data_IF_899567273633
#
_entry.id   IF_899567273633
#
_cell.length_a   1.000
_cell.length_b   1.000
_cell.length_c   1.000
_cell.angle_alpha   90.00
_cell.angle_beta   90.00
_cell.angle_gamma   90.00
#
_symmetry.space_group_name_H-M   'P 1'
#
loop_
_entity.id
_entity.type
_entity.pdbx_description
1 polymer ?
#
# COMPACT_ATOMS: atom_id res chain seq x y z
N UNK A 1 -15.87 15.24 61.71
CA UNK A 1 -15.35 15.78 63.39
C UNK A 1 -14.08 15.47 63.42
N UNK A 2 -13.51 16.65 63.65
CA UNK A 2 -11.87 17.44 64.15
C UNK A 2 -11.33 16.27 65.18
N UNK A 3 -9.66 16.27 64.41
CA UNK A 3 -8.63 16.74 64.76
C UNK A 3 -8.24 15.60 66.02
N UNK A 4 -6.16 15.40 65.54
CA UNK A 4 -5.55 15.33 66.81
C UNK A 4 -4.71 14.98 66.00
N UNK A 5 -3.02 15.49 66.39
CA UNK A 5 -2.39 16.35 66.88
C UNK A 5 -0.89 15.83 66.77
N UNK A 6 -0.19 17.23 67.38
CA UNK A 6 1.29 16.85 67.68
C UNK A 6 2.48 16.18 66.61
N UNK A 7 3.92 16.47 66.84
CA UNK A 7 4.43 17.51 67.36
C UNK A 7 5.76 17.29 67.23
N UNK A 8 6.67 17.99 67.15
CA UNK A 8 8.24 17.72 67.55
C UNK A 8 9.13 17.13 66.54
N UNK A 9 9.85 18.16 66.12
CA UNK A 9 11.44 18.48 66.49
C UNK A 9 12.35 17.38 67.03
N UNK A 10 13.21 17.09 66.09
CA UNK A 10 14.73 16.74 66.98
C UNK A 10 16.09 17.29 66.12
N UNK A 11 16.79 17.85 66.28
CA UNK A 11 17.99 18.37 65.26
C UNK A 11 18.73 17.05 66.57
N UNK A 12 20.26 17.07 65.39
CA UNK A 12 21.06 16.74 66.03
C UNK A 12 21.66 16.07 64.42
N UNK A 13 22.54 16.59 63.62
CA UNK A 13 23.92 17.31 63.86
C UNK A 13 25.16 16.14 63.35
N UNK A 14 25.78 16.97 62.22
CA UNK A 14 26.95 16.71 61.62
C UNK A 14 27.60 15.49 60.84
N UNK A 15 28.64 14.96 60.13
CA UNK A 15 29.24 16.56 59.32
C UNK A 15 29.22 16.03 57.97
N UNK A 16 29.59 17.03 57.09
CA UNK A 16 30.54 17.00 56.01
C UNK A 16 30.43 15.91 54.73
N UNK A 17 29.94 16.28 53.13
CA UNK A 17 31.39 16.40 52.39
C UNK A 17 29.92 16.85 50.84
N UNK A 18 30.14 18.10 50.28
CA UNK A 18 30.98 18.61 48.74
C UNK A 18 29.27 18.27 47.81
N UNK A 19 29.07 19.75 47.37
CA UNK A 19 28.90 19.93 45.64
C UNK A 19 27.91 19.33 45.10
N UNK A 20 27.44 20.69 44.45
CA UNK A 20 26.49 20.44 43.18
C UNK A 20 25.15 20.08 43.13
N UNK A 21 23.70 20.83 42.63
CA UNK A 21 23.57 21.82 41.59
C UNK A 21 22.34 21.45 41.22
N UNK A 22 21.43 22.37 41.34
CA UNK A 22 20.00 21.42 40.64
C UNK A 22 18.95 22.21 39.41
N UNK A 23 18.61 21.47 38.31
CA UNK A 23 17.98 21.91 37.56
C UNK A 23 16.26 21.77 37.92
N UNK A 24 15.59 22.61 38.23
CA UNK A 24 13.95 22.13 37.99
C UNK A 24 13.08 23.52 37.07
N UNK A 25 12.25 23.10 36.06
CA UNK A 25 11.51 23.89 35.80
C UNK A 25 10.30 24.51 36.78
N UNK A 26 9.46 25.35 36.27
CA UNK A 26 8.44 26.02 36.79
C UNK A 26 7.67 26.78 35.98
N UNK A 27 6.21 25.61 35.49
CA UNK A 27 5.30 26.12 33.99
C UNK A 27 4.67 27.78 35.08
N UNK A 28 4.27 28.35 33.55
CA UNK A 28 3.99 30.14 33.87
C UNK A 28 2.13 29.52 33.40
N UNK A 29 1.53 29.84 33.70
CA UNK A 29 0.32 29.81 33.02
C UNK A 29 -0.15 30.86 32.09
N UNK A 30 -0.84 31.25 31.22
CA UNK A 30 -0.77 31.95 30.10
C UNK A 30 -2.78 32.28 30.05
N UNK A 31 -2.93 33.18 30.88
CA UNK A 31 -4.39 33.93 31.21
C UNK A 31 -4.01 35.45 31.36
N UNK A 32 -4.88 36.09 30.60
CA UNK A 32 -4.92 37.90 29.92
C UNK A 32 -4.30 38.48 29.21
N UNK A 33 -4.69 38.33 27.70
CA UNK A 33 -4.07 39.07 26.87
C UNK A 33 -5.16 39.93 26.11
N UNK A 34 -5.07 41.36 26.68
CA UNK A 34 -6.15 42.39 26.26
C UNK A 34 -4.86 43.51 26.05
N UNK A 35 -4.98 43.62 24.36
CA UNK A 35 -3.97 44.69 23.58
C UNK A 35 -4.22 46.18 23.18
N UNK A 36 -4.25 47.08 23.95
CA UNK A 36 -4.02 48.16 23.90
C UNK A 36 -3.79 49.28 25.10
N UNK A 37 -2.31 49.26 25.52
CA UNK A 37 -1.20 50.31 26.47
C UNK A 37 -0.09 50.13 26.58
N UNK A 38 0.73 51.41 26.54
CA UNK A 38 2.27 51.58 27.12
C UNK A 38 2.94 52.01 25.17
N UNK A 39 2.49 53.00 25.14
CA UNK A 39 3.88 53.96 24.24
C UNK A 39 4.06 54.98 25.56
N UNK A 40 5.46 54.86 25.48
CA UNK A 40 6.53 55.82 25.89
C UNK A 40 7.10 55.40 27.73
N UNK A 41 8.49 54.91 26.97
CA UNK A 41 9.48 54.48 28.16
C UNK A 41 10.79 53.45 27.89
N UNK A 42 11.03 53.27 26.22
CA UNK A 42 12.26 52.84 25.74
C UNK A 42 12.92 54.16 24.68
N UNK A 43 13.56 54.57 25.00
CA UNK A 43 15.00 55.03 24.63
C UNK A 43 14.96 54.58 23.23
N UNK A 44 15.18 55.30 21.80
CA UNK A 44 15.34 55.40 20.35
C UNK A 44 16.32 54.60 20.42
N UNK A 45 16.33 53.17 20.15
CA UNK A 45 17.78 52.51 19.19
C UNK A 45 17.56 53.15 18.22
N UNK A 46 18.72 53.65 18.44
CA UNK A 46 19.63 54.78 16.80
C UNK A 46 19.29 53.73 15.49
N UNK A 47 18.36 54.41 14.53
CA UNK A 47 18.21 53.78 13.09
C UNK A 47 20.14 54.16 12.70
N UNK A 48 20.38 53.03 12.46
CA UNK A 48 21.96 52.50 11.84
C UNK A 48 21.89 52.99 10.53
N UNK A 49 22.78 54.86 11.15
CA UNK A 49 23.44 55.09 9.70
C UNK A 49 24.16 54.25 9.18
N UNK A 50 23.84 53.57 7.64
CA UNK A 50 24.46 53.06 7.09
C UNK A 50 25.52 54.01 6.41
N UNK A 51 26.76 53.95 7.01
CA UNK A 51 28.02 54.93 6.01
C UNK A 51 27.95 54.75 4.36
N UNK A 52 27.94 56.33 3.68
CA UNK A 52 28.23 55.54 2.20
C UNK A 52 29.32 54.98 1.70
N UNK A 53 29.09 54.43 1.20
CA UNK A 53 30.52 53.47 0.15
C UNK A 53 31.57 54.34 0.48
N UNK A 54 33.12 53.79 1.07
CA UNK A 54 33.66 54.71 0.99
C UNK A 54 34.26 55.03 2.31
N UNK A 55 33.24 55.12 3.41
CA UNK A 55 33.07 55.92 4.82
C UNK A 55 32.94 54.72 6.23
N UNK A 56 33.89 55.42 7.09
CA UNK A 56 33.33 54.23 8.58
C UNK A 56 33.16 54.73 9.75
N UNK A 57 33.01 54.57 10.86
CA UNK A 57 32.41 55.29 12.17
C UNK A 57 32.07 55.57 12.97
N UNK A 58 32.01 56.18 13.51
CA UNK A 58 30.77 57.01 14.38
C UNK A 58 30.65 58.04 13.42
N UNK A 59 29.57 58.57 13.17
CA UNK A 59 29.19 59.78 12.21
C UNK A 59 29.68 59.49 11.15
N UNK A 60 30.29 58.34 10.15
CA UNK A 60 30.90 58.21 8.95
C UNK A 60 31.99 59.08 8.42
N UNK A 61 32.96 59.74 9.90
CA UNK A 61 33.60 60.57 9.68
C UNK A 61 35.12 59.84 9.02
N UNK A 62 35.35 58.88 9.21
CA UNK A 62 36.32 58.20 8.59
C UNK A 62 36.29 57.56 7.01
N UNK A 63 37.46 57.98 6.39
CA UNK A 63 37.26 57.22 5.42
C UNK A 63 38.23 55.98 5.04
N UNK A 64 37.22 55.28 4.11
CA UNK A 64 38.30 53.57 4.11
C UNK A 64 39.66 53.50 3.40
N UNK A 65 40.14 52.53 3.62
CA UNK A 65 41.09 53.12 3.21
C UNK A 65 41.25 52.77 1.64
N UNK A 66 41.96 53.27 0.42
CA UNK A 66 42.17 53.44 -0.58
C UNK A 66 42.54 52.05 -1.24
N UNK A 67 43.40 51.46 -0.43
CA UNK A 67 43.77 50.05 -0.91
C UNK A 67 42.50 48.78 -0.67
N UNK A 68 41.35 49.19 -0.48
CA UNK A 68 40.45 48.44 -0.15
C UNK A 68 39.57 48.45 -1.73
N UNK A 69 39.16 47.40 -2.07
CA UNK A 69 38.60 46.90 -3.58
C UNK A 69 37.24 47.80 -3.39
N UNK A 70 37.07 48.78 -4.37
CA UNK A 70 35.81 49.65 -4.53
C UNK A 70 35.68 50.44 -3.57
N UNK A 71 36.45 50.92 -2.53
CA UNK A 71 36.42 51.19 -1.27
C UNK A 71 35.66 50.90 -0.27
N UNK A 72 35.58 49.35 -0.56
CA UNK A 72 34.22 48.73 0.49
C UNK A 72 34.95 48.04 1.94
N UNK A 73 34.80 49.19 3.01
CA UNK A 73 35.06 48.81 4.21
C UNK A 73 33.91 48.59 5.30
N UNK A 74 34.23 47.64 6.12
CA UNK A 74 33.10 47.97 7.33
C UNK A 74 32.83 48.95 7.90
N UNK A 75 31.47 49.22 7.78
CA UNK A 75 31.35 50.61 8.39
C UNK A 75 30.71 51.15 9.85
N UNK A 76 31.30 49.64 10.75
CA UNK A 76 31.94 50.34 12.07
C UNK A 76 33.50 49.92 12.25
N UNK A 77 33.94 49.46 11.53
CA UNK A 77 34.95 48.64 12.11
C UNK A 77 36.15 49.78 11.38
N UNK A 78 36.09 49.74 9.76
CA UNK A 78 37.18 50.27 8.91
C UNK A 78 37.67 49.07 8.16
N UNK A 79 37.09 48.26 8.64
CA UNK A 79 38.57 46.72 7.83
C UNK A 79 37.68 46.52 6.72
N UNK A 80 38.59 46.17 5.76
CA UNK A 80 38.26 46.01 4.48
C UNK A 80 37.48 44.86 4.24
N UNK A 81 36.76 44.80 3.63
CA UNK A 81 36.23 43.34 2.94
C UNK A 81 37.14 42.43 2.10
N UNK A 82 37.56 43.45 0.96
CA UNK A 82 38.87 42.98 0.44
C UNK A 82 39.52 43.78 -0.18
N UNK A 83 40.99 43.49 -0.10
CA UNK A 83 42.07 44.53 -0.80
C UNK A 83 42.40 44.35 -2.36
N UNK A 84 42.55 45.47 -2.73
CA UNK A 84 43.13 45.64 -4.25
C UNK A 84 44.84 44.55 -4.26
N UNK A 85 44.98 44.15 -5.22
CA UNK A 85 46.71 43.47 -5.72
C UNK A 85 47.19 43.94 -4.98
N UNK A 86 48.24 42.85 -4.93
CA UNK A 86 49.58 43.50 -3.49
C UNK A 86 49.16 44.12 -2.22
N UNK A 87 47.94 44.31 -1.75
CA UNK A 87 48.00 44.60 -0.55
C UNK A 87 47.58 43.16 0.47
N UNK A 88 47.83 44.05 2.05
CA UNK A 88 47.53 43.04 2.86
C UNK A 88 47.06 43.82 4.19
N UNK A 89 46.81 43.25 4.89
CA UNK A 89 46.19 43.63 6.26
C UNK A 89 44.70 43.67 6.33
N UNK A 90 44.56 44.23 7.81
CA UNK A 90 43.15 44.31 8.20
C UNK A 90 42.42 45.76 7.50
N UNK A 91 43.37 46.63 7.10
CA UNK A 91 42.97 48.05 6.35
C UNK A 91 43.93 47.89 5.28
N UNK A 92 44.28 46.73 4.47
CA UNK A 92 45.38 47.19 2.99
C UNK A 92 46.28 47.45 3.60
N UNK A 93 46.89 48.26 4.58
CA UNK A 93 48.14 48.98 4.76
C UNK A 93 49.45 48.24 4.52
N UNK A 94 49.66 46.96 4.11
CA UNK A 94 50.57 46.46 4.19
C UNK A 94 50.79 46.24 2.58
N UNK A 95 52.43 45.88 2.42
CA UNK A 95 51.91 45.24 0.65
C UNK A 95 52.53 43.82 1.09
N UNK A 96 52.27 43.11 -0.16
CA UNK A 96 52.13 42.10 -0.45
C UNK A 96 53.07 41.56 -1.66
N UNK A 97 53.93 40.98 -1.60
CA UNK A 97 54.35 40.81 -3.40
C UNK A 97 54.09 39.57 -3.80
N UNK A 98 53.73 38.41 -2.78
CA UNK A 98 53.18 37.27 -3.38
C UNK A 98 52.05 36.59 -2.75
N UNK A 99 51.13 37.48 -2.52
CA UNK A 99 49.24 37.04 -2.46
C UNK A 99 48.61 37.19 -3.60
N UNK A 100 48.98 37.12 -4.65
CA UNK A 100 48.20 37.38 -5.79
C UNK A 100 48.10 36.15 -6.43
N UNK A 101 49.21 34.87 -6.50
CA UNK A 101 49.49 33.72 -6.99
C UNK A 101 49.53 32.26 -5.73
N UNK A 102 48.81 32.81 -5.13
CA UNK A 102 49.15 31.26 -3.68
C UNK A 102 48.04 29.94 -4.14
N UNK A 103 46.85 30.70 -4.92
CA UNK A 103 45.50 30.13 -5.09
C UNK A 103 46.24 29.16 -6.27
N UNK A 104 45.36 27.63 -6.71
CA UNK A 104 45.45 27.15 -7.76
C UNK A 104 44.33 27.86 -8.42
N UNK A 105 45.10 28.06 -9.90
CA UNK A 105 44.13 28.51 -10.87
C UNK A 105 42.98 27.27 -10.45
N UNK A 106 42.80 26.12 -10.04
CA UNK A 106 41.95 25.07 -10.74
C UNK A 106 40.70 25.25 -9.33
N UNK A 107 40.69 25.80 -8.58
CA UNK A 107 39.86 26.17 -7.46
C UNK A 107 39.11 27.22 -7.84
N UNK A 108 38.41 26.31 -9.20
CA UNK A 108 37.25 27.59 -9.89
C UNK A 108 35.66 27.40 -8.79
N UNK A 109 35.58 26.39 -8.25
CA UNK A 109 34.09 25.93 -7.13
C UNK A 109 34.71 25.92 -5.84
N UNK A 110 35.65 26.62 -5.63
CA UNK A 110 35.86 26.89 -3.85
C UNK A 110 36.28 28.15 -3.30
N UNK A 111 36.69 28.70 -2.53
CA UNK A 111 36.76 29.76 -1.66
C UNK A 111 38.35 29.48 -0.98
N UNK A 112 39.13 29.95 -1.75
CA UNK A 112 40.72 30.14 -1.52
C UNK A 112 41.24 30.84 -0.53
N UNK A 113 42.02 30.43 0.34
CA UNK A 113 42.51 30.86 1.67
C UNK A 113 43.66 31.50 1.56
N UNK A 114 43.61 32.93 0.56
CA UNK A 114 44.88 33.49 0.21
C UNK A 114 46.21 33.97 1.16
N UNK A 115 45.73 33.42 2.83
CA UNK A 115 47.43 33.18 3.55
C UNK A 115 47.95 31.85 3.12
N UNK A 116 47.43 30.68 2.76
CA UNK A 116 48.33 29.70 2.80
C UNK A 116 47.77 28.67 1.52
N UNK A 117 46.76 29.14 0.83
CA UNK A 117 46.88 29.08 -0.89
C UNK A 117 45.83 27.86 -1.21
N UNK A 118 45.72 27.33 0.52
CA UNK A 118 44.43 25.82 0.17
C UNK A 118 43.33 26.57 -0.34
N UNK A 119 42.23 25.72 -0.93
CA UNK A 119 41.13 26.09 -1.56
C UNK A 119 40.31 25.22 -0.67
N UNK A 120 39.31 26.06 0.02
CA UNK A 120 38.70 25.74 1.28
C UNK A 120 36.61 25.84 0.74
N UNK A 121 36.09 25.33 1.29
CA UNK A 121 34.74 25.03 1.43
C UNK A 121 34.02 25.39 -0.57
N UNK A 122 34.17 24.13 -0.50
CA UNK A 122 33.96 23.46 -2.30
C UNK A 122 32.40 23.84 -2.43
N UNK A 123 31.85 24.65 -3.49
CA UNK A 123 30.47 24.84 -3.49
C UNK A 123 29.63 23.36 -3.63
N UNK A 124 28.69 22.97 -3.50
CA UNK A 124 27.60 21.91 -3.42
C UNK A 124 27.83 21.33 -4.57
N UNK A 125 27.79 19.90 -4.46
CA UNK A 125 28.42 19.03 -5.70
C UNK A 125 30.10 18.55 -6.01
N UNK A 126 30.86 19.71 -5.74
CA UNK A 126 32.29 19.48 -5.75
C UNK A 126 33.14 19.21 -4.38
N UNK A 127 34.34 17.87 -4.26
CA UNK A 127 35.25 17.95 -3.94
C UNK A 127 36.36 17.98 -4.16
N UNK A 128 37.93 17.65 -3.11
CA UNK A 128 38.92 17.57 -3.69
C UNK A 128 39.69 18.74 -3.19
N UNK A 129 41.20 18.71 -3.29
CA UNK A 129 42.14 19.58 -2.55
C UNK A 129 41.99 21.01 -3.35
N UNK A 130 41.41 20.85 -4.57
CA UNK A 130 41.29 21.99 -5.47
C UNK A 130 39.88 22.18 -5.73
N UNK A 131 38.75 21.51 -5.24
CA UNK A 131 37.73 21.54 -5.57
C UNK A 131 37.26 21.46 -7.05
N UNK A 132 37.91 20.56 -7.81
CA UNK A 132 37.73 20.46 -9.45
C UNK A 132 36.90 19.03 -9.44
N UNK A 133 36.81 18.07 -8.44
CA UNK A 133 36.39 17.07 -8.68
C UNK A 133 34.85 16.98 -8.26
N UNK A 134 34.12 16.07 -9.18
CA UNK A 134 32.48 16.06 -9.00
C UNK A 134 32.53 15.23 -8.00
N UNK A 135 31.63 15.57 -6.67
CA UNK A 135 31.25 14.64 -5.78
C UNK A 135 31.36 13.03 -6.19
N UNK A 136 31.82 12.15 -5.02
CA UNK A 136 31.50 10.60 -5.41
C UNK A 136 29.91 10.05 -5.16
N UNK A 137 29.93 9.28 -6.12
CA UNK A 137 28.52 8.76 -5.85
C UNK A 137 28.25 8.30 -4.33
N UNK A 138 27.17 8.43 -3.57
CA UNK A 138 26.86 8.11 -2.22
C UNK A 138 26.77 9.68 -1.40
N UNK A 139 27.58 10.86 -1.90
CA UNK A 139 27.66 11.79 -1.34
C UNK A 139 27.13 13.15 -1.67
N UNK A 140 27.20 14.10 -1.30
CA UNK A 140 26.76 15.40 -1.49
C UNK A 140 26.89 16.56 -0.83
N UNK A 141 26.35 17.81 -1.23
CA UNK A 141 26.46 19.34 -0.77
C UNK A 141 27.63 19.10 -0.59
N UNK A 142 28.08 21.07 0.74
CA UNK A 142 29.54 21.74 0.14
C UNK A 142 30.93 20.47 0.72
N UNK A 143 31.65 20.58 -0.11
CA UNK A 143 32.71 19.47 -0.20
C UNK A 143 32.42 18.16 0.00
N UNK A 144 31.27 17.43 -0.15
CA UNK A 144 30.62 16.40 -0.04
C UNK A 144 30.34 15.76 0.93
N UNK A 145 30.28 16.14 2.09
CA UNK A 145 30.28 15.96 3.68
C UNK A 145 29.42 15.19 3.83
N UNK A 146 27.86 15.10 3.18
CA UNK A 146 27.01 14.54 3.83
C UNK A 146 26.73 13.57 2.86
N UNK A 147 26.39 12.38 3.13
CA UNK A 147 25.79 11.24 2.53
C UNK A 147 24.44 11.08 2.44
N UNK A 148 24.01 10.56 1.45
CA UNK A 148 22.79 10.03 0.74
C UNK A 148 22.05 9.36 1.48
N UNK A 149 21.08 9.20 1.62
CA UNK A 149 20.52 8.32 2.26
C UNK A 149 20.57 6.45 1.73
N UNK A 150 20.22 5.63 2.86
CA UNK A 150 20.51 4.80 2.15
C UNK A 150 19.06 3.74 1.36
N UNK A 151 18.34 4.53 1.55
CA UNK A 151 17.17 4.10 0.80
C UNK A 151 16.62 4.37 -0.37
N UNK A 152 17.92 5.98 -0.84
CA UNK A 152 17.88 6.14 -2.40
C UNK A 152 18.48 5.13 -3.05
N UNK A 153 17.99 4.76 -4.78
CA UNK A 153 18.34 3.64 -5.49
C UNK A 153 19.38 3.88 -5.69
N UNK A 154 20.25 2.73 -5.29
CA UNK A 154 21.44 2.18 -5.64
C UNK A 154 22.59 3.41 -4.83
N UNK A 155 22.71 4.28 -3.56
CA UNK A 155 22.77 5.11 -3.06
C UNK A 155 23.26 6.22 -3.77
N UNK A 156 22.45 6.64 -5.03
CA UNK A 156 22.45 7.97 -5.82
C UNK A 156 21.90 8.69 -5.36
N UNK A 157 21.81 10.03 -5.05
CA UNK A 157 21.72 11.42 -4.37
C UNK A 157 22.07 12.40 -5.31
N UNK A 158 21.58 13.41 -5.75
CA UNK A 158 21.90 14.84 -6.67
C UNK A 158 23.52 15.55 -5.36
N UNK A 159 24.33 15.72 -6.02
CA UNK A 159 25.61 16.19 -5.61
C UNK A 159 25.34 17.22 -5.36
N UNK A 160 24.93 18.34 -5.30
CA UNK A 160 24.49 19.52 -4.90
C UNK A 160 23.43 19.52 -3.50
N UNK A 161 21.99 19.14 -4.22
CA UNK A 161 20.89 19.01 -3.24
C UNK A 161 21.10 18.04 -2.16
N UNK A 162 21.66 16.61 -2.54
CA UNK A 162 20.89 15.48 -1.85
C UNK A 162 19.78 15.33 -1.96
N UNK A 163 19.06 15.03 -3.14
CA UNK A 163 17.41 14.97 -3.09
C UNK A 163 17.36 12.87 -4.48
N UNK A 164 17.12 12.39 -3.66
CA UNK A 164 17.37 11.41 -4.30
C UNK A 164 16.68 11.40 -5.77
N UNK A 165 16.78 10.44 -6.88
CA UNK A 165 15.87 10.29 -8.06
C UNK A 165 15.00 9.30 -7.60
N UNK A 166 15.06 8.53 -7.11
CA UNK A 166 13.82 7.54 -6.59
C UNK A 166 14.29 6.91 -5.36
N UNK A 167 13.83 6.92 -4.65
CA UNK A 167 13.23 5.86 -3.12
C UNK A 167 12.78 4.95 -3.56
N UNK A 168 13.38 3.85 -2.59
CA UNK A 168 13.24 2.27 -1.75
C UNK A 168 10.96 3.01 -2.15
N UNK A 169 10.60 1.25 -1.96
CA UNK A 169 9.24 1.22 -2.16
C UNK A 169 9.13 1.44 -0.75
N UNK A 170 7.50 2.07 -0.52
CA UNK A 170 6.82 2.58 0.73
C UNK A 170 7.66 3.86 1.16
N UNK A 171 8.67 4.58 0.47
CA UNK A 171 9.18 5.60 1.15
C UNK A 171 9.23 6.77 -0.22
N UNK A 172 8.77 8.04 1.01
CA UNK A 172 8.27 9.29 -0.11
C UNK A 172 9.66 10.45 0.18
N UNK A 173 9.76 11.44 -0.46
CA UNK A 173 10.36 12.87 -0.46
C UNK A 173 11.50 12.93 -0.98
N UNK A 174 12.18 14.01 -1.23
CA UNK A 174 13.18 14.06 -1.91
C UNK A 174 14.38 13.54 -1.53
N UNK A 175 14.50 12.94 -0.29
CA UNK A 175 15.66 12.73 0.60
C UNK A 175 15.46 11.18 0.93
N UNK A 176 14.09 10.46 0.60
CA UNK A 176 14.38 9.15 1.18
C UNK A 176 14.01 9.09 2.48
N UNK A 177 13.56 9.81 3.46
CA UNK A 177 13.69 9.51 4.71
C UNK A 177 12.65 9.25 5.68
N UNK A 178 11.01 9.53 5.01
CA UNK A 178 9.87 9.11 5.05
C UNK A 178 9.44 8.23 4.46
N UNK A 179 8.60 7.72 5.68
CA UNK A 179 7.51 6.46 5.29
C UNK A 179 6.42 7.10 4.12
N UNK A 180 5.38 6.55 3.48
CA UNK A 180 4.06 7.45 2.71
C UNK A 180 3.50 7.27 4.06
N UNK A 181 2.63 8.57 3.38
CA UNK A 181 1.43 8.70 4.56
C UNK A 181 0.38 8.09 4.75
N UNK A 182 -0.22 7.68 5.34
CA UNK A 182 -1.57 6.75 5.67
C UNK A 182 -2.33 7.01 4.56
N UNK A 183 -2.20 5.60 3.93
CA UNK A 183 -3.51 5.48 2.99
C UNK A 183 -2.61 5.67 1.60
N UNK A 184 -1.37 6.38 1.26
CA UNK A 184 -0.33 5.91 0.27
C UNK A 184 0.85 4.90 0.19
N UNK A 185 0.93 3.96 -1.12
CA UNK A 185 1.81 3.14 -1.16
C UNK A 185 2.73 3.27 -2.52
N UNK A 186 3.89 2.43 -2.30
CA UNK A 186 4.49 1.93 -3.61
C UNK A 186 5.63 2.95 -3.65
N UNK A 187 6.37 3.20 -5.04
CA UNK A 187 7.89 4.04 -5.20
C UNK A 187 6.90 5.42 -5.27
N UNK A 188 7.60 6.19 -4.25
CA UNK A 188 7.13 7.79 -4.02
C UNK A 188 5.72 7.98 -3.50
N UNK A 189 5.16 7.08 -3.02
CA UNK A 189 3.56 7.20 -2.30
C UNK A 189 2.35 7.71 -3.04
N UNK A 190 3.19 6.96 -5.10
CA UNK A 190 1.61 7.95 -5.73
C UNK A 190 0.40 6.97 -6.36
N UNK A 191 0.46 5.33 -5.48
CA UNK A 191 -0.44 4.67 -4.94
C UNK A 191 -1.76 5.45 -3.98
N UNK A 192 -2.91 5.19 -4.36
CA UNK A 192 -3.37 5.16 -2.68
C UNK A 192 -4.20 3.66 -2.70
N UNK A 193 -4.21 3.21 -0.94
CA UNK A 193 -4.95 2.17 -0.73
C UNK A 193 -6.23 2.30 -0.79
N UNK A 194 -6.88 1.21 -1.27
CA UNK A 194 -8.11 0.68 -0.93
C UNK A 194 -9.32 1.58 0.10
N UNK A 195 -10.32 2.06 -0.42
CA UNK A 195 -11.26 2.09 0.93
C UNK A 195 -11.85 1.14 1.51
N UNK A 196 -11.71 -0.19 0.91
CA UNK A 196 -12.60 -1.42 1.38
C UNK A 196 -11.80 -2.62 2.38
N UNK A 197 -10.86 -1.53 2.93
CA UNK A 197 -9.98 -2.62 4.08
C UNK A 197 -10.52 -2.39 5.18
N UNK A 198 -10.60 -2.93 5.88
CA UNK A 198 -11.47 -3.00 7.16
C UNK A 198 -12.14 -1.64 8.08
N UNK A 199 -10.63 -0.90 8.09
CA UNK A 199 -10.49 0.64 8.65
C UNK A 199 -10.74 1.79 7.40
N UNK A 200 -11.10 1.14 6.50
CA UNK A 200 -10.58 2.13 5.37
C UNK A 200 -8.94 2.15 4.87
N UNK A 201 -8.52 3.30 3.80
CA UNK A 201 -7.48 3.22 3.58
C UNK A 201 -6.21 3.46 4.50
N UNK A 202 -5.80 3.57 5.23
CA UNK A 202 -5.12 4.04 6.46
C UNK A 202 -4.85 2.77 6.83
N UNK A 203 -5.36 2.08 6.71
CA UNK A 203 -5.02 -0.10 7.21
C UNK A 203 -4.55 -0.31 6.39
N UNK A 204 -3.54 0.20 5.26
CA UNK A 204 -2.77 -0.50 4.13
C UNK A 204 -1.49 -0.45 4.72
N UNK A 205 -0.63 -1.50 3.85
CA UNK A 205 0.75 -1.42 3.99
C UNK A 205 1.77 -0.27 3.15
N UNK A 206 2.09 0.54 3.22
CA UNK A 206 2.77 1.87 2.71
C UNK A 206 3.49 1.19 1.65
N UNK A 207 4.41 -0.05 1.93
CA UNK A 207 4.97 -0.56 0.83
C UNK A 207 4.38 -1.26 -0.52
N UNK A 208 3.24 -1.94 -0.45
CA UNK A 208 2.85 -3.04 -1.60
C UNK A 208 0.92 -2.37 -1.59
N UNK A 209 0.83 -1.91 -0.69
CA UNK A 209 -0.66 -1.32 -0.32
C UNK A 209 -1.54 -2.64 -0.29
N UNK A 210 -1.18 -4.31 0.63
CA UNK A 210 -1.32 -4.48 0.94
C UNK A 210 -2.84 -4.33 2.46
N UNK A 211 -3.90 -4.39 2.48
CA UNK A 211 -4.95 -4.35 3.72
C UNK A 211 -4.37 -5.26 4.96
N UNK A 212 -3.68 -4.57 5.40
CA UNK A 212 -3.18 -5.32 7.14
C UNK A 212 -4.00 -6.11 8.08
N UNK A 213 -5.25 -5.17 8.25
CA UNK A 213 -6.47 -5.72 8.89
C UNK A 213 -7.54 -6.77 7.97
N UNK A 214 -7.18 -6.90 6.52
CA UNK A 214 -8.20 -7.54 5.36
C UNK A 214 -9.27 -6.59 5.28
N UNK A 215 -10.15 -6.97 4.16
CA UNK A 215 -11.17 -6.36 3.39
C UNK A 215 -12.73 -6.74 4.02
N UNK A 216 -13.23 -5.53 4.00
CA UNK A 216 -14.68 -5.44 4.33
C UNK A 216 -15.45 -6.44 3.48
N UNK A 217 -16.91 -6.93 3.78
CA UNK A 217 -17.73 -7.92 2.94
C UNK A 217 -17.58 -7.64 1.57
N UNK A 218 -17.78 -8.37 0.70
CA UNK A 218 -17.76 -8.37 -0.62
C UNK A 218 -16.05 -7.83 -1.65
N UNK A 219 -15.07 -7.40 -0.94
CA UNK A 219 -14.41 -7.59 -1.57
C UNK A 219 -12.81 -8.66 -1.02
N UNK A 220 -12.32 -8.77 -2.14
CA UNK A 220 -11.03 -9.60 -1.71
C UNK A 220 -9.63 -9.67 -1.80
N UNK A 221 -9.06 -10.00 -0.67
CA UNK A 221 -7.83 -9.61 -0.14
C UNK A 221 -6.58 -10.04 -1.87
N UNK A 222 -5.52 -9.48 -0.94
CA UNK A 222 -4.92 -8.70 -0.50
C UNK A 222 -5.27 -6.92 -0.26
N UNK A 223 -5.38 -6.29 -1.50
CA UNK A 223 -5.64 -5.08 -1.68
C UNK A 223 -7.02 -4.68 -1.60
N UNK A 224 -8.06 -5.57 -1.70
CA UNK A 224 -9.42 -5.18 -1.71
C UNK A 224 -9.73 -3.86 -2.91
N UNK A 225 -9.26 -4.23 -3.72
CA UNK A 225 -9.74 -3.76 -5.23
C UNK A 225 -10.78 -4.50 -5.95
N UNK A 226 -10.44 -5.82 -5.72
CA UNK A 226 -11.37 -6.73 -6.69
C UNK A 226 -12.89 -6.93 -5.51
N UNK A 227 -14.12 -7.00 -6.36
CA UNK A 227 -14.59 -7.77 -5.86
C UNK A 227 -14.56 -9.79 -5.24
N UNK A 228 -15.54 -9.88 -4.35
CA UNK A 228 -15.15 -11.35 -4.42
C UNK A 228 -15.66 -12.27 -5.42
N UNK A 229 -14.49 -13.61 -5.77
CA UNK A 229 -14.90 -14.08 -6.98
C UNK A 229 -16.49 -14.87 -6.73
N UNK A 230 -16.89 -15.17 -7.95
CA UNK A 230 -17.92 -15.69 -8.05
C UNK A 230 -17.99 -17.38 -7.12
N UNK A 231 -18.95 -17.83 -6.39
CA UNK A 231 -19.55 -18.80 -5.47
C UNK A 231 -18.74 -18.39 -3.82
N UNK A 232 -18.10 -17.16 -3.98
CA UNK A 232 -17.85 -16.66 -2.56
C UNK A 232 -18.33 -15.26 -2.25
N UNK A 233 -18.47 -15.06 -0.82
CA UNK A 233 -18.94 -13.64 -0.37
C UNK A 233 -18.55 -13.49 1.34
N UNK A 234 -18.86 -12.45 1.41
CA UNK A 234 -18.41 -11.97 3.25
C UNK A 234 -17.29 -11.08 3.72
N UNK A 235 -16.68 -11.20 4.14
CA UNK A 235 -15.59 -10.71 4.98
C UNK A 235 -14.29 -11.56 4.49
N UNK A 236 -13.36 -10.49 3.43
CA UNK A 236 -12.15 -11.28 2.65
C UNK A 236 -13.02 -12.84 2.11
N UNK A 237 -14.07 -12.54 1.26
CA UNK A 237 -14.53 -13.44 0.41
C UNK A 237 -14.74 -15.48 0.95
N UNK A 238 -14.37 -15.01 2.57
CA UNK A 238 -14.38 -16.42 3.40
C UNK A 238 -15.38 -17.07 3.21
N UNK A 239 -16.61 -16.95 2.79
CA UNK A 239 -17.86 -17.45 3.01
C UNK A 239 -18.01 -17.91 1.59
N UNK A 240 -18.73 -19.29 1.51
CA UNK A 240 -18.98 -20.03 0.04
C UNK A 240 -20.71 -19.64 -0.47
N UNK A 241 -20.70 -19.11 -1.08
CA UNK A 241 -22.36 -19.21 -1.85
C UNK A 241 -23.42 -20.51 -1.35
N UNK A 242 -24.63 -20.71 -1.20
CA UNK A 242 -25.18 -21.57 -1.31
C UNK A 242 -25.12 -22.43 -1.89
N UNK A 243 -25.27 -23.97 -1.89
CA UNK A 243 -25.70 -24.34 -3.45
C UNK A 243 -26.81 -24.65 -4.17
N UNK A 244 -27.61 -24.03 -3.23
CA UNK A 244 -29.06 -23.87 -3.40
C UNK A 244 -28.88 -22.82 -4.23
N UNK A 245 -28.52 -21.84 -4.54
CA UNK A 245 -28.49 -21.14 -5.29
C UNK A 245 -28.35 -21.28 -6.29
N UNK A 246 -29.04 -20.73 -7.95
CA UNK A 246 -28.85 -21.02 -9.06
C UNK A 246 -27.30 -20.36 -9.68
N UNK A 247 -26.83 -21.34 -9.84
CA UNK A 247 -25.26 -21.30 -10.46
C UNK A 247 -24.75 -21.39 -9.48
N UNK A 248 -25.12 -21.38 -8.24
CA UNK A 248 -24.34 -21.14 -6.61
C UNK A 248 -23.67 -19.72 -7.43
N UNK A 249 -24.32 -18.91 -7.58
CA UNK A 249 -24.17 -17.29 -7.83
C UNK A 249 -24.86 -16.30 -6.49
N UNK A 250 -24.30 -15.77 -5.70
CA UNK A 250 -25.21 -14.95 -4.83
C UNK A 250 -24.23 -13.71 -4.34
N UNK A 251 -24.99 -12.40 -3.77
CA UNK A 251 -24.49 -11.47 -3.50
C UNK A 251 -23.36 -11.28 -2.77
N UNK A 252 -22.12 -10.46 -3.44
CA UNK A 252 -20.82 -10.46 -2.92
C UNK A 252 -20.61 -10.36 -1.34
N UNK A 253 -21.33 -9.62 -0.72
CA UNK A 253 -21.48 -9.02 0.46
C UNK A 253 -22.16 -9.64 1.68
N UNK A 254 -23.56 -10.08 1.11
CA UNK A 254 -24.77 -10.43 2.37
C UNK A 254 -24.54 -12.45 2.01
N UNK A 255 -24.05 -12.83 0.62
CA UNK A 255 -24.39 -14.01 0.45
C UNK A 255 -26.11 -14.62 0.15
N UNK A 256 -26.96 -13.56 0.09
CA UNK A 256 -27.96 -14.12 -0.25
C UNK A 256 -28.22 -14.31 -2.25
N UNK A 257 -28.91 -15.42 -2.10
CA UNK A 257 -28.84 -15.65 -3.81
C UNK A 257 -29.56 -15.07 -4.52
N UNK A 258 -28.85 -14.60 -5.59
CA UNK A 258 -29.28 -13.52 -6.45
C UNK A 258 -30.44 -13.97 -7.15
N UNK A 259 -30.93 -15.52 -7.95
CA UNK A 259 -31.91 -15.95 -8.23
C UNK A 259 -31.63 -17.50 -7.58
N UNK A 260 -33.11 -18.12 -7.23
CA UNK A 260 -33.32 -19.23 -6.80
C UNK A 260 -33.46 -19.84 -8.18
N UNK A 261 -33.81 -21.30 -8.44
CA UNK A 261 -34.33 -22.04 -9.23
C UNK A 261 -35.78 -22.15 -8.56
N UNK A 262 -36.67 -22.35 -9.98
CA UNK A 262 -38.12 -22.49 -10.01
C UNK A 262 -38.34 -23.88 -8.27
N UNK A 263 -39.67 -22.89 -7.88
CA UNK A 263 -40.45 -23.89 -6.44
C UNK A 263 -39.12 -23.83 -4.91
N UNK A 264 -37.88 -22.98 -4.84
CA UNK A 264 -37.41 -22.43 -4.31
C UNK A 264 -37.66 -21.04 -3.86
N UNK A 265 -37.59 -20.46 -3.11
CA UNK A 265 -37.53 -19.39 -2.43
C UNK A 265 -37.01 -18.88 -1.12
N UNK A 266 -36.75 -17.39 -1.13
CA UNK A 266 -36.22 -17.40 0.80
C UNK A 266 -34.40 -16.75 0.28
N UNK A 267 -33.73 -16.44 1.23
CA UNK A 267 -32.35 -15.58 0.63
C UNK A 267 -31.33 -16.68 0.55
N UNK A 268 -31.72 -17.69 0.77
CA UNK A 268 -30.80 -19.56 0.21
C UNK A 268 -31.26 -20.45 -0.22
N UNK A 269 -32.47 -19.98 -0.78
CA UNK A 269 -33.40 -20.50 -1.55
C UNK A 269 -33.58 -22.01 -0.84
N UNK A 270 -34.13 -21.86 -0.04
CA UNK A 270 -34.78 -22.71 0.89
C UNK A 270 -35.81 -23.28 -0.15
N UNK A 271 -36.13 -24.81 0.21
CA UNK A 271 -37.12 -25.82 -0.89
C UNK A 271 -38.47 -25.56 -0.08
N UNK A 272 -39.35 -25.52 -0.99
CA UNK A 272 -40.79 -25.53 -1.07
C UNK A 272 -41.40 -23.96 -1.18
N UNK A 273 -42.73 -24.21 -1.75
CA UNK A 273 -42.98 -23.21 -2.13
C UNK A 273 -45.11 -23.07 -1.03
N UNK A 274 -45.04 -21.80 -0.30
CA UNK A 274 -46.52 -21.58 -0.43
C UNK A 274 -47.18 -22.79 -0.50
N UNK A 275 -48.11 -23.29 0.33
CA UNK A 275 -49.30 -24.13 -0.60
C UNK A 275 -49.61 -23.09 -1.22
N UNK A 276 -50.25 -23.84 -2.77
CA UNK A 276 -51.06 -23.39 -3.49
C UNK A 276 -50.15 -22.25 -4.43
N UNK A 277 -48.90 -22.36 -4.20
CA UNK A 277 -48.19 -21.24 -5.36
C UNK A 277 -46.97 -22.30 -5.51
N UNK A 278 -46.30 -22.02 -6.96
CA UNK A 278 -45.54 -23.09 -7.67
C UNK A 278 -44.71 -22.16 -8.40
N UNK A 279 -43.54 -22.87 -8.54
CA UNK A 279 -42.93 -21.95 -10.16
C UNK A 279 -41.74 -20.39 -9.80
N UNK A 280 -41.09 -20.04 -10.24
CA UNK A 280 -40.28 -19.07 -10.59
C UNK A 280 -40.89 -18.17 -9.27
N UNK A 281 -39.88 -17.71 -8.22
CA UNK A 281 -39.87 -17.20 -6.99
C UNK A 281 -41.44 -17.33 -6.04
N UNK A 282 -42.07 -18.69 -6.41
CA UNK A 282 -43.40 -19.46 -5.91
C UNK A 282 -44.55 -18.43 -6.19
N UNK A 283 -44.45 -18.06 -7.41
CA UNK A 283 -45.27 -16.54 -7.62
C UNK A 283 -46.75 -16.76 -8.77
N UNK A 284 -46.63 -18.16 -8.96
CA UNK A 284 -47.36 -18.79 -10.09
C UNK A 284 -48.62 -19.64 -9.08
N UNK A 285 -49.90 -19.22 -8.85
CA UNK A 285 -50.74 -20.43 -8.26
C UNK A 285 -51.28 -21.47 -8.69
N UNK A 286 -51.19 -23.06 -8.02
CA UNK A 286 -51.78 -24.21 -8.35
C UNK A 286 -53.01 -24.30 -8.90
N UNK A 287 -52.97 -25.23 -9.79
CA UNK A 287 -54.63 -25.29 -10.09
C UNK A 287 -56.09 -25.06 -9.46
N UNK A 288 -56.89 -24.79 -9.45
CA UNK A 288 -57.71 -24.69 -8.30
C UNK A 288 -58.54 -26.25 -8.19
N UNK A 289 -58.28 -27.09 -9.65
CA UNK A 289 -58.55 -28.36 -9.88
C UNK A 289 -58.16 -29.39 -8.42
N UNK A 290 -56.77 -29.14 -8.29
CA UNK A 290 -55.27 -30.06 -7.36
C UNK A 290 -56.44 -29.86 -5.88
N UNK A 291 -56.26 -31.73 -5.33
CA UNK A 291 -56.57 -31.27 -4.36
C UNK A 291 -56.01 -30.79 -3.03
N UNK A 292 -56.78 -29.99 -2.44
CA UNK A 292 -56.61 -29.07 -1.79
C UNK A 292 -55.85 -27.90 -2.39
N UNK A 293 -55.53 -27.48 -3.10
CA UNK A 293 -54.67 -26.73 -4.35
C UNK A 293 -53.15 -26.66 -4.13
N UNK A 294 -53.26 -28.33 -3.68
CA UNK A 294 -51.53 -28.47 -3.51
C UNK A 294 -50.99 -28.76 -5.12
N UNK A 295 -49.65 -28.67 -5.25
CA UNK A 295 -49.17 -28.88 -6.80
C UNK A 295 -47.91 -29.24 -6.53
N UNK A 296 -47.07 -29.42 -7.45
CA UNK A 296 -45.31 -29.75 -7.07
C UNK A 296 -44.74 -28.15 -7.25
N UNK A 297 -44.13 -27.66 -6.57
CA UNK A 297 -43.25 -26.50 -6.09
C UNK A 297 -42.86 -26.12 -7.45
N UNK A 298 -41.65 -26.85 -7.96
CA UNK A 298 -41.03 -26.56 -9.44
C UNK A 298 -42.24 -26.66 -10.81
N UNK A 299 -42.83 -27.33 -10.88
CA UNK A 299 -44.04 -27.75 -12.44
C UNK A 299 -45.32 -27.40 -11.91
N UNK A 300 -45.97 -26.93 -11.11
CA UNK A 300 -47.50 -26.62 -10.94
C UNK A 300 -48.48 -27.84 -10.94
N UNK A 301 -47.70 -28.76 -11.10
CA UNK A 301 -48.82 -30.32 -11.73
C UNK A 301 -49.41 -30.89 -10.54
N UNK A 302 -50.77 -31.05 -10.50
CA UNK A 302 -51.34 -31.47 -9.21
C UNK A 302 -50.60 -32.82 -8.62
N UNK A 303 -50.40 -32.81 -7.41
CA UNK A 303 -49.88 -33.78 -6.50
C UNK A 303 -50.87 -35.08 -6.32
N UNK A 304 -51.79 -34.44 -6.44
CA UNK A 304 -52.99 -35.45 -6.38
C UNK A 304 -54.79 -34.70 -7.10
N UNK A 305 -55.03 -35.29 -7.41
CA UNK A 305 -56.58 -34.98 -8.48
C UNK A 305 -57.56 -36.01 -7.70
N UNK A 306 -58.98 -35.16 -7.23
CA UNK A 306 -59.69 -35.11 -7.06
C UNK A 306 -61.02 -35.95 -7.45
N UNK A 307 -61.60 -37.20 -6.84
CA UNK A 307 -62.07 -38.44 -7.73
C UNK A 307 -62.70 -37.83 -9.17
N UNK A 308 -62.49 -38.89 -10.01
CA UNK A 308 -63.37 -38.23 -11.23
C UNK A 308 -62.47 -37.23 -12.19
N UNK A 309 -61.34 -36.83 -11.77
CA UNK A 309 -60.53 -35.88 -12.47
C UNK A 309 -59.03 -36.82 -13.19
N UNK A 310 -58.52 -36.30 -13.92
CA UNK A 310 -57.03 -36.60 -14.44
C UNK A 310 -56.29 -35.45 -15.33
N UNK A 311 -55.19 -35.86 -15.20
CA UNK A 311 -54.22 -35.11 -16.04
C UNK A 311 -53.30 -33.72 -15.18
N UNK A 312 -52.45 -33.60 -15.63
CA UNK A 312 -51.04 -32.79 -14.62
C UNK A 312 -51.84 -31.56 -14.41
N UNK A 313 -52.91 -31.09 -14.53
CA UNK A 313 -53.48 -29.97 -13.57
C UNK A 313 -54.94 -30.22 -13.37
N UNK A 314 -55.45 -31.89 -12.82
CA UNK A 314 -56.17 -31.63 -12.73
C UNK A 314 -57.95 -31.49 -13.46
N UNK A 315 -57.61 -31.29 -15.20
CA UNK A 315 -59.07 -30.17 -15.72
C UNK A 315 -59.09 -31.82 -16.48
N UNK A 316 -58.89 -32.86 -16.78
CA UNK A 316 -59.62 -33.92 -17.80
C UNK A 316 -60.47 -34.44 -16.43
N UNK A 317 -62.18 -34.26 -16.92
CA UNK A 317 -63.18 -34.93 -15.74
C UNK A 317 -63.07 -36.37 -16.35
N UNK A 318 -63.08 -37.55 -15.78
CA UNK A 318 -63.24 -39.14 -16.14
C UNK A 318 -64.85 -39.03 -16.82
N UNK A 319 -65.44 -38.53 -17.64
CA UNK A 319 -67.11 -39.07 -17.99
C UNK A 319 -66.35 -40.83 -18.51
N UNK A 320 -65.66 -41.36 -18.26
CA UNK A 320 -66.68 -43.24 -18.18
C UNK A 320 -67.71 -43.10 -17.22
N UNK A 321 -69.13 -43.37 -17.81
CA UNK A 321 -70.14 -44.00 -18.01
C UNK A 321 -69.94 -45.22 -16.76
N UNK A 322 -70.78 -45.60 -15.79
CA UNK A 322 -70.49 -46.71 -15.28
C UNK A 322 -70.25 -48.12 -16.40
N UNK A 323 -69.84 -49.10 -15.95
CA UNK A 323 -68.83 -50.23 -16.93
C UNK A 323 -69.87 -50.97 -17.34
N UNK A 324 -70.46 -51.04 -18.72
CA UNK A 324 -71.33 -51.98 -18.97
C UNK A 324 -69.78 -53.18 -19.45
N UNK A 325 -70.33 -54.46 -19.12
CA UNK A 325 -69.21 -55.38 -19.33
C UNK A 325 -69.24 -55.75 -20.68
N UNK A 326 -68.03 -55.37 -21.17
CA UNK A 326 -68.14 -56.20 -22.33
C UNK A 326 -66.59 -56.41 -22.48
N UNK A 327 -65.65 -57.81 -22.30
CA UNK A 327 -64.76 -58.76 -22.53
C UNK A 327 -63.15 -58.26 -22.65
N UNK A 328 -62.13 -59.10 -22.28
CA UNK A 328 -60.64 -59.10 -22.24
C UNK A 328 -60.29 -58.36 -23.80
N UNK A 329 -60.19 -57.61 -24.26
CA UNK A 329 -58.83 -57.23 -25.38
C UNK A 329 -57.76 -57.41 -25.24
N UNK A 330 -57.29 -58.99 -25.88
CA UNK A 330 -55.38 -59.32 -25.78
C UNK A 330 -54.53 -58.50 -25.75
N UNK A 331 -53.72 -58.45 -24.60
CA UNK A 331 -52.11 -58.12 -24.86
C UNK A 331 -51.36 -58.48 -26.04
N UNK A 332 -51.27 -57.31 -26.79
CA UNK A 332 -50.48 -57.87 -27.86
C UNK A 332 -48.70 -57.98 -27.34
N UNK A 333 -48.86 -58.76 -26.80
CA UNK A 333 -46.93 -59.31 -26.99
C UNK A 333 -46.84 -59.29 -27.70
N UNK A 334 -45.98 -58.31 -28.00
CA UNK A 334 -44.42 -58.64 -29.22
C UNK A 334 -43.09 -58.81 -28.51
N UNK A 335 -43.08 -59.92 -27.67
CA UNK A 335 -41.76 -60.49 -27.77
C UNK A 335 -41.11 -60.54 -29.09
N UNK A 336 -39.90 -59.54 -29.58
CA UNK A 336 -39.13 -59.53 -30.59
C UNK A 336 -37.70 -59.84 -29.66
N UNK A 337 -36.92 -61.11 -29.01
CA UNK A 337 -35.66 -60.95 -28.50
C UNK A 337 -34.76 -60.17 -29.62
N UNK A 338 -33.91 -58.65 -29.48
CA UNK A 338 -32.69 -58.63 -29.63
C UNK A 338 -31.92 -58.68 -28.71
N UNK A 339 -31.72 -59.29 -27.68
CA UNK A 339 -30.62 -59.58 -26.36
C UNK A 339 -29.77 -60.19 -26.54
N UNK A 340 -28.80 -60.41 -27.58
CA UNK A 340 -27.93 -60.80 -27.60
C UNK A 340 -26.28 -60.66 -28.56
N UNK A 341 -26.53 -59.77 -29.16
CA UNK A 341 -25.54 -59.03 -30.19
C UNK A 341 -24.83 -57.64 -29.82
N UNK A 342 -24.97 -56.81 -29.14
CA UNK A 342 -24.98 -55.55 -28.84
C UNK A 342 -24.05 -55.57 -27.36
N UNK A 343 -23.70 -56.82 -26.09
CA UNK A 343 -22.97 -56.95 -25.44
C UNK A 343 -21.86 -57.12 -25.70
N UNK A 344 -21.65 -58.27 -26.76
CA UNK A 344 -20.60 -58.12 -27.53
C UNK A 344 -19.60 -56.86 -28.21
N UNK A 345 -20.32 -56.23 -28.89
CA UNK A 345 -19.61 -55.00 -29.40
C UNK A 345 -19.41 -53.67 -28.71
N UNK A 346 -19.91 -53.97 -27.62
CA UNK A 346 -19.83 -52.99 -26.23
C UNK A 346 -18.55 -53.45 -25.35
N UNK A 347 -18.51 -54.50 -25.06
CA UNK A 347 -17.40 -55.05 -24.75
C UNK A 347 -16.01 -55.01 -25.49
N UNK A 348 -16.30 -55.13 -26.79
CA UNK A 348 -14.92 -54.95 -27.79
C UNK A 348 -14.18 -53.68 -28.12
N UNK A 349 -15.88 -52.74 -28.08
CA UNK A 349 -15.23 -51.13 -27.50
C UNK A 349 -15.00 -51.02 -26.68
N UNK A 350 -14.98 -51.37 -25.48
CA UNK A 350 -14.18 -50.84 -23.85
C UNK A 350 -12.92 -51.63 -24.07
N UNK A 351 -12.74 -52.74 -24.72
CA UNK A 351 -11.45 -53.42 -24.54
C UNK A 351 -10.23 -52.84 -25.48
N UNK A 352 -10.71 -52.49 -26.62
CA UNK A 352 -10.15 -51.33 -27.22
C UNK A 352 -9.53 -49.99 -27.24
N UNK A 353 -10.72 -49.14 -26.06
CA UNK A 353 -10.22 -48.12 -25.65
C UNK A 353 -8.90 -48.81 -24.27
N UNK A 354 -9.54 -49.24 -23.40
CA UNK A 354 -8.20 -49.81 -22.26
C UNK A 354 -7.28 -50.53 -23.20
N UNK A 355 -6.97 -51.36 -23.79
CA UNK A 355 -6.06 -51.30 -24.80
C UNK A 355 -5.31 -49.78 -25.67
N UNK A 356 -5.73 -49.28 -25.65
CA UNK A 356 -5.42 -47.72 -26.13
C UNK A 356 -4.67 -46.76 -24.99
N UNK A 357 -5.21 -46.88 -23.87
CA UNK A 357 -4.76 -45.99 -22.93
C UNK A 357 -3.49 -46.89 -21.97
N UNK A 358 -3.84 -47.99 -21.79
CA UNK A 358 -2.41 -49.01 -21.97
C UNK A 358 -1.12 -48.63 -22.88
N UNK A 359 -1.61 -48.78 -23.96
CA UNK A 359 -0.25 -48.35 -24.84
C UNK A 359 0.18 -46.50 -24.88
N UNK A 360 -0.79 -45.55 -24.66
CA UNK A 360 -0.96 -44.67 -23.98
C UNK A 360 0.32 -44.35 -22.91
N UNK A 361 0.01 -45.17 -21.66
CA UNK A 361 0.36 -45.21 -20.40
C UNK A 361 2.02 -46.00 -20.62
N UNK A 362 2.18 -46.48 -21.54
CA UNK A 362 3.32 -47.56 -21.46
C UNK A 362 4.32 -46.26 -22.54
N UNK A 363 3.67 -45.97 -23.37
CA UNK A 363 4.50 -45.23 -24.37
C UNK A 363 5.11 -43.58 -23.21
N UNK A 364 4.32 -43.40 -22.24
CA UNK A 364 4.52 -42.51 -21.11
C UNK A 364 5.78 -42.79 -20.41
N UNK A 365 5.48 -44.06 -19.74
CA UNK A 365 6.82 -44.89 -19.03
C UNK A 365 7.86 -44.58 -20.28
N UNK A 366 7.84 -45.23 -21.32
CA UNK A 366 9.26 -45.16 -21.75
C UNK A 366 9.95 -44.00 -21.99
N UNK A 367 8.91 -42.79 -22.07
CA UNK A 367 9.75 -41.59 -22.43
C UNK A 367 10.01 -41.11 -21.26
N UNK A 368 9.35 -41.27 -20.27
CA UNK A 368 9.59 -41.17 -18.74
C UNK A 368 11.07 -41.51 -18.59
N UNK A 369 11.50 -42.77 -19.24
CA UNK A 369 12.20 -43.03 -18.52
C UNK A 369 13.72 -42.95 -19.66
N UNK A 370 13.36 -42.30 -21.23
CA UNK A 370 14.40 -41.71 -21.68
C UNK A 370 14.74 -40.30 -21.67
N UNK A 371 13.77 -39.78 -20.74
CA UNK A 371 14.18 -38.36 -20.23
C UNK A 371 15.18 -38.70 -18.94
N UNK A 372 15.13 -39.49 -18.16
CA UNK A 372 15.74 -39.73 -16.64
C UNK A 372 16.97 -40.31 -17.36
N UNK A 373 17.20 -40.90 -18.59
CA UNK A 373 18.88 -41.62 -18.84
C UNK A 373 19.08 -40.00 -19.40
N UNK A 374 18.89 -39.12 -20.27
CA UNK A 374 19.24 -37.81 -20.90
C UNK A 374 20.17 -37.28 -19.55
N UNK A 375 19.11 -36.96 -18.86
CA UNK A 375 19.35 -36.00 -17.20
C UNK A 375 20.97 -36.21 -16.52
N UNK A 376 20.56 -38.23 -16.93
CA UNK A 376 22.24 -38.75 -16.18
C UNK A 376 23.25 -38.85 -16.74
N UNK A 377 23.26 -38.59 -18.35
CA UNK A 377 24.54 -38.58 -18.76
C UNK A 377 25.05 -36.94 -19.03
N UNK A 378 24.25 -35.74 -18.68
CA UNK A 378 24.73 -33.99 -18.75
C UNK A 378 25.21 -34.06 -17.02
N UNK A 379 25.11 -34.47 -16.01
CA UNK A 379 25.18 -34.44 -14.87
C UNK A 379 26.99 -35.29 -15.21
N UNK A 380 27.51 -36.22 -15.93
CA UNK A 380 28.74 -36.64 -15.32
C UNK A 380 30.32 -35.74 -16.13
N UNK A 381 29.47 -34.90 -16.93
CA UNK A 381 30.62 -34.46 -17.59
C UNK A 381 30.80 -32.93 -16.82
N UNK A 382 30.10 -32.50 -15.80
CA UNK A 382 30.57 -31.63 -14.82
C UNK A 382 31.00 -31.75 -13.80
N UNK A 383 31.49 -32.73 -12.94
CA UNK A 383 32.52 -33.25 -12.05
C UNK A 383 33.64 -33.70 -12.82
N UNK A 384 34.48 -33.01 -13.59
CA UNK A 384 35.74 -33.47 -14.15
C UNK A 384 36.10 -32.41 -14.39
N UNK A 385 35.50 -30.94 -13.94
CA UNK A 385 36.08 -29.72 -14.61
C UNK A 385 36.29 -28.41 -13.25
N UNK A 386 36.13 -28.97 -11.92
CA UNK A 386 36.59 -28.52 -10.24
C UNK A 386 37.73 -29.17 -9.65
#
# INVERSE_FOLDING_TARGET
MERRSSSRNIFQTLDFFVTEGSDIEEEFDNSDLDPDYIESGISKRSKSTECATGTYGLNCSQACSTNCSAQLCNPITGECQLCVPHKKGKFCESECLECTDKCNPECEYGFCNHSNGTCELCQPGMYGQDCDQDCPASRWGPSCIHQCSRDCFSLSCRPKTGECSYCAEGIDKNYCDLECEDGQYGIGCKKTCSTYCFYGSKTCSHVDGECTKGCVAGFSPPLCVDECPNRTYGINCSQACSYNCFRQECDKKTGACIKCPPGRVGKQCEPGCQSGYFGDQCKQACSPNCFNSTCHDETGYCNLCPPGKTGDYCDIDNVFKSPTILSPSKESSGTWDTGSTIALVEAFVIAAFIISIIVIFIKRKTNFQFSNSTVKMSLLSTEENL
#
